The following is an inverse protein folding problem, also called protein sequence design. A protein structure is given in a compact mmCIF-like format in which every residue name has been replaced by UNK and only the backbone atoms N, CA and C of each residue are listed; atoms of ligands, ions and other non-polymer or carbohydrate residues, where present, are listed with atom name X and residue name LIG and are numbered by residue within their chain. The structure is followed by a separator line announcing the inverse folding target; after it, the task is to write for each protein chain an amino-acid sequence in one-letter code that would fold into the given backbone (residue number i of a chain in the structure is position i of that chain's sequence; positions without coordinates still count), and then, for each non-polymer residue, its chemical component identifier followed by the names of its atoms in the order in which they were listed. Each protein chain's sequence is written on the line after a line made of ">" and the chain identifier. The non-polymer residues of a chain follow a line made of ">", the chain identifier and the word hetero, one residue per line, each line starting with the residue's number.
data_IF_944973221072
#
_entry.id   IF_944973221072
#
_cell.length_a   1.000
_cell.length_b   1.000
_cell.length_c   1.000
_cell.angle_alpha   90.00
_cell.angle_beta   90.00
_cell.angle_gamma   90.00
#
_symmetry.space_group_name_H-M   'P 1'
#
loop_
_entity.id
_entity.type
_entity.pdbx_description
1 polymer ?
#
# COMPACT_ATOMS: atom_id res chain seq x y z
N UNK A 1 14.28 -5.38 -34.08
CA UNK A 1 15.23 -5.12 -32.38
C UNK A 1 14.66 -3.77 -32.09
N UNK A 2 14.67 -2.99 -33.20
CA UNK A 2 14.37 -1.52 -32.17
C UNK A 2 12.73 -1.34 -31.74
N UNK A 3 12.02 -2.19 -32.14
CA UNK A 3 10.33 -1.80 -31.61
C UNK A 3 10.44 -2.62 -30.60
N UNK A 4 11.25 -4.06 -29.98
CA UNK A 4 11.06 -4.19 -28.54
C UNK A 4 11.71 -3.59 -27.52
N UNK A 5 12.83 -2.42 -27.52
CA UNK A 5 13.66 -1.92 -26.94
C UNK A 5 12.79 -0.74 -26.52
N UNK A 6 11.94 -0.05 -27.14
CA UNK A 6 10.85 1.13 -27.45
C UNK A 6 9.52 0.64 -26.57
N UNK A 7 9.14 -0.57 -26.48
CA UNK A 7 7.90 -1.85 -25.30
C UNK A 7 8.82 -1.36 -23.91
N UNK A 8 9.77 -2.21 -24.00
CA UNK A 8 10.48 -2.28 -22.74
C UNK A 8 10.34 -1.06 -21.57
N UNK A 9 10.95 0.11 -22.06
CA UNK A 9 11.15 1.03 -21.25
C UNK A 9 9.92 1.69 -20.39
N UNK A 10 8.68 1.49 -21.36
CA UNK A 10 6.98 2.39 -20.39
C UNK A 10 6.95 0.81 -19.43
N UNK A 11 7.33 -0.24 -19.65
CA UNK A 11 6.79 -1.63 -19.16
C UNK A 11 7.61 -0.93 -17.86
N UNK A 12 9.57 -0.95 -17.70
CA UNK A 12 10.25 -0.34 -16.83
C UNK A 12 9.28 0.75 -15.59
N UNK A 13 9.08 1.81 -16.46
CA UNK A 13 8.14 3.24 -15.56
C UNK A 13 7.13 2.74 -14.98
N UNK A 14 6.47 2.18 -15.49
CA UNK A 14 5.17 1.14 -14.69
C UNK A 14 5.58 0.55 -13.42
N UNK A 15 6.49 -0.36 -13.56
CA UNK A 15 6.95 -1.40 -12.61
C UNK A 15 7.39 -0.23 -11.61
N UNK A 16 8.37 0.86 -11.83
CA UNK A 16 8.74 1.65 -10.90
C UNK A 16 8.02 2.57 -10.04
N UNK A 17 6.29 3.04 -10.95
CA UNK A 17 5.73 3.71 -10.35
C UNK A 17 4.92 2.94 -9.39
N UNK A 18 4.43 1.54 -9.83
CA UNK A 18 4.20 0.42 -8.90
C UNK A 18 4.53 0.28 -7.07
N UNK A 19 6.41 0.10 -7.75
CA UNK A 19 6.66 -0.09 -6.26
C UNK A 19 7.04 1.27 -5.06
N UNK A 20 7.03 1.98 -6.41
CA UNK A 20 6.33 3.70 -4.81
C UNK A 20 5.14 3.71 -4.75
N UNK A 21 4.21 3.30 -5.14
CA UNK A 21 3.34 3.14 -4.77
C UNK A 21 2.72 2.21 -3.76
N UNK A 22 3.65 1.12 -3.77
CA UNK A 22 3.81 0.18 -2.46
C UNK A 22 4.64 1.10 -1.10
N UNK A 23 5.46 1.58 -1.29
CA UNK A 23 6.05 2.11 -0.53
C UNK A 23 5.40 3.48 0.17
N UNK A 24 4.31 4.21 -0.68
CA UNK A 24 3.75 5.01 -0.08
C UNK A 24 2.60 4.76 0.55
N UNK A 25 1.96 3.40 0.14
CA UNK A 25 0.89 2.80 1.00
C UNK A 25 1.24 2.07 1.80
N UNK A 26 2.71 1.96 2.45
CA UNK A 26 3.29 1.57 3.73
C UNK A 26 3.29 2.33 4.60
N UNK A 27 3.54 3.52 4.18
CA UNK A 27 3.91 4.63 5.11
C UNK A 27 2.68 5.51 5.64
N UNK A 28 1.37 5.21 4.58
CA UNK A 28 0.41 5.30 5.13
C UNK A 28 0.04 4.48 6.45
N UNK A 29 -0.20 3.17 5.46
CA UNK A 29 -0.47 2.18 6.94
C UNK A 29 0.47 2.12 7.81
N UNK A 30 1.64 2.37 8.04
CA UNK A 30 2.61 2.73 9.73
C UNK A 30 1.56 3.93 10.44
N UNK A 31 1.60 5.05 9.76
CA UNK A 31 0.90 6.02 10.32
C UNK A 31 -0.97 5.96 10.88
N UNK A 32 -1.49 4.70 9.66
CA UNK A 32 -2.62 4.25 10.56
C UNK A 32 -2.78 3.43 12.01
N UNK A 33 -1.47 2.83 11.74
CA UNK A 33 -1.23 2.03 13.32
C UNK A 33 -0.92 3.04 14.11
N UNK A 34 -0.47 4.47 14.29
CA UNK A 34 -0.04 5.08 15.30
C UNK A 34 -1.32 6.03 15.83
N UNK A 35 -2.20 5.47 14.46
CA UNK A 35 -4.03 6.69 14.55
C UNK A 35 -4.89 5.39 15.60
N UNK A 36 -4.24 3.88 15.44
CA UNK A 36 -5.24 3.03 15.95
C UNK A 36 -4.80 3.02 17.53
N UNK A 37 -3.55 2.86 17.58
CA UNK A 37 -2.97 3.01 19.06
C UNK A 37 -3.49 3.98 20.14
N UNK A 38 -3.33 5.31 19.40
CA UNK A 38 -4.14 6.86 20.16
C UNK A 38 -5.31 6.42 20.33
N UNK A 39 -6.45 5.68 19.78
CA UNK A 39 -7.97 5.63 19.92
C UNK A 39 -7.93 5.13 21.13
N UNK A 40 -8.48 4.93 22.18
CA UNK A 40 -9.20 4.26 23.41
C UNK A 40 -9.94 3.29 22.59
N UNK A 41 -9.77 2.24 22.47
CA UNK A 41 -10.11 0.76 22.46
C UNK A 41 -11.28 0.54 23.42
N UNK A 42 -12.30 1.36 24.30
CA UNK A 42 -12.71 1.11 25.69
C UNK A 42 -14.00 1.47 24.74
N UNK A 43 -14.42 2.30 23.98
CA UNK A 43 -15.47 3.11 23.79
C UNK A 43 -16.10 2.74 22.12
N UNK A 44 -15.54 1.85 21.26
CA UNK A 44 -16.20 1.90 19.90
C UNK A 44 -16.15 0.69 19.02
N UNK A 45 -18.11 1.35 18.87
CA UNK A 45 -18.91 0.78 17.69
C UNK A 45 -17.91 0.29 16.59
N UNK A 46 -18.42 -1.19 16.01
CA UNK A 46 -17.95 -1.55 14.48
C UNK A 46 -16.98 -1.22 13.84
N UNK A 47 -16.95 0.09 13.69
CA UNK A 47 -15.73 1.26 12.76
C UNK A 47 -14.46 0.75 12.99
N UNK A 48 -13.91 0.70 14.27
CA UNK A 48 -12.63 0.20 14.21
C UNK A 48 -12.25 -1.52 13.58
N UNK A 49 -13.45 -2.15 13.53
CA UNK A 49 -12.76 -3.25 12.87
C UNK A 49 -12.38 -3.03 11.50
N UNK A 50 -13.46 -2.58 11.15
CA UNK A 50 -13.79 -1.91 9.48
C UNK A 50 -12.12 -1.20 9.00
N UNK A 51 -11.36 -0.65 10.03
CA UNK A 51 -10.04 0.33 9.91
C UNK A 51 -9.18 -0.71 10.09
N UNK A 52 -9.31 -2.31 10.47
CA UNK A 52 -8.22 -3.03 10.95
C UNK A 52 -8.14 -3.87 9.62
N UNK A 53 -9.16 -4.26 9.01
CA UNK A 53 -9.16 -4.83 7.77
C UNK A 53 -8.93 -4.34 6.64
N UNK A 54 -9.13 -3.11 6.51
CA UNK A 54 -8.85 -2.11 5.23
C UNK A 54 -7.12 -1.96 5.38
N UNK A 55 -6.80 -1.54 6.91
CA UNK A 55 -5.24 -1.29 7.06
C UNK A 55 -4.69 -2.83 6.48
N UNK A 56 -5.26 -4.19 6.83
CA UNK A 56 -4.61 -5.24 6.18
C UNK A 56 -4.64 -5.07 5.03
N UNK A 57 -5.42 -5.11 4.53
CA UNK A 57 -5.71 -5.21 2.83
C UNK A 57 -4.39 -4.31 2.62
N UNK A 58 -4.53 -2.99 2.65
CA UNK A 58 -3.83 -2.17 2.41
C UNK A 58 -2.24 -2.30 2.56
N UNK A 59 -1.68 -3.09 3.71
CA UNK A 59 -0.28 -3.24 4.03
C UNK A 59 -0.18 -4.38 3.00
N UNK A 60 -0.44 -5.38 2.77
CA UNK A 60 -0.57 -6.20 1.79
C UNK A 60 -0.89 -6.33 0.08
N UNK A 61 -1.58 -5.37 0.16
CA UNK A 61 -1.46 -4.34 -1.17
C UNK A 61 -0.33 -3.73 -1.25
N UNK A 62 0.05 -3.20 -0.58
CA UNK A 62 1.67 -2.47 -0.41
C UNK A 62 2.90 -3.45 -0.50
N UNK A 63 2.87 -4.44 -0.05
CA UNK A 63 3.71 -5.20 -0.30
C UNK A 63 3.82 -6.30 -1.34
N UNK A 64 2.64 -6.69 -1.74
CA UNK A 64 2.60 -6.85 -3.21
C UNK A 64 3.43 -5.81 -4.75
N UNK A 65 2.86 -4.66 -4.33
CA UNK A 65 3.44 -3.60 -4.87
C UNK A 65 4.98 -3.58 -5.28
N UNK A 66 5.59 -3.57 -4.30
CA UNK A 66 6.99 -3.80 -3.91
C UNK A 66 8.03 -5.11 -4.74
N UNK A 67 6.68 -6.27 -4.41
CA UNK A 67 7.66 -7.33 -4.94
C UNK A 67 7.28 -7.39 -6.65
N UNK A 68 5.86 -6.98 -7.15
CA UNK A 68 5.98 -6.80 -8.48
C UNK A 68 7.24 -6.22 -9.37
#
# INVERSE_FOLDING_TARGET
>A
MFSLMVRLKPQLFVRLAVKVLGVIGLVISVQMIQALFSLEMGAMTVFPYVAIVAFAALLVASILAILA
#
